data_IF_404956588905
#
_entry.id   IF_404956588905
#
_cell.length_a   1.000
_cell.length_b   1.000
_cell.length_c   1.000
_cell.angle_alpha   90.00
_cell.angle_beta   90.00
_cell.angle_gamma   90.00
#
_symmetry.space_group_name_H-M   'P 1'
#
loop_
_entity.id
_entity.type
_entity.pdbx_description
1 polymer ?
#
# COMPACT_ATOMS: atom_id res chain seq x y z
N UNK A 1 21.33 11.41 4.82
CA UNK A 1 19.75 12.12 4.48
C UNK A 1 18.75 12.16 6.06
N UNK A 2 18.06 13.14 6.15
CA UNK A 2 17.16 12.92 6.96
C UNK A 2 15.84 12.66 6.48
N UNK A 3 14.92 11.83 7.64
CA UNK A 3 13.80 11.76 6.96
C UNK A 3 13.26 12.76 6.30
N UNK A 4 13.44 14.16 6.71
CA UNK A 4 12.65 15.09 5.73
C UNK A 4 12.85 15.02 4.05
N UNK A 5 14.25 14.47 4.00
CA UNK A 5 15.12 14.73 2.85
C UNK A 5 14.55 13.71 2.06
N UNK A 6 14.35 12.62 2.45
CA UNK A 6 14.05 11.38 1.61
C UNK A 6 12.72 11.36 1.64
N UNK A 7 11.92 12.19 2.09
CA UNK A 7 10.53 12.70 2.04
C UNK A 7 10.52 13.45 0.64
N UNK A 8 11.26 14.26 0.62
CA UNK A 8 11.34 15.64 -0.52
C UNK A 8 11.88 14.32 -1.88
N UNK A 9 12.77 13.74 -1.89
CA UNK A 9 13.12 12.79 -3.06
C UNK A 9 12.19 11.75 -3.19
N UNK A 10 11.47 11.01 -2.42
CA UNK A 10 10.03 10.49 -2.55
C UNK A 10 9.71 11.06 -3.53
N UNK A 11 8.84 12.15 -2.99
CA UNK A 11 7.37 12.79 -3.50
C UNK A 11 7.87 14.13 -4.93
N UNK A 12 9.47 13.89 -5.55
CA UNK A 12 9.77 14.40 -6.42
C UNK A 12 9.90 13.24 -7.22
N UNK A 13 9.86 11.97 -7.04
CA UNK A 13 9.43 10.49 -8.39
C UNK A 13 8.43 10.96 -8.63
N UNK A 14 8.45 10.52 -10.41
CA UNK A 14 7.68 10.36 -11.35
C UNK A 14 6.94 9.33 -11.01
N UNK A 15 5.75 9.23 -11.75
CA UNK A 15 4.70 8.53 -11.41
C UNK A 15 4.88 7.00 -11.49
N UNK A 16 5.31 6.36 -12.11
CA UNK A 16 6.33 5.10 -12.75
C UNK A 16 6.80 4.52 -11.57
N UNK A 17 7.90 5.87 -11.26
CA UNK A 17 8.91 5.03 -10.27
C UNK A 17 8.50 5.38 -8.70
N UNK A 18 7.50 5.92 -8.28
CA UNK A 18 6.54 5.95 -7.41
C UNK A 18 5.96 4.58 -7.30
N UNK A 19 5.28 4.33 -8.22
CA UNK A 19 4.75 2.63 -8.46
C UNK A 19 5.76 2.03 -8.10
N UNK A 20 7.02 1.77 -8.17
CA UNK A 20 8.00 1.16 -8.00
C UNK A 20 8.58 0.82 -6.52
N UNK A 21 8.59 1.99 -6.32
CA UNK A 21 9.20 2.06 -5.00
C UNK A 21 8.35 1.78 -3.65
N UNK A 22 6.44 1.89 -3.93
CA UNK A 22 5.70 1.43 -3.39
C UNK A 22 5.54 -0.13 -3.57
N UNK A 23 5.58 -0.77 -4.88
CA UNK A 23 5.19 -2.11 -4.71
C UNK A 23 6.29 -3.23 -4.22
N UNK A 24 7.88 -2.30 -3.99
CA UNK A 24 9.05 -2.59 -3.63
C UNK A 24 9.16 -2.76 -2.41
N UNK A 25 9.54 -1.32 -1.56
CA UNK A 25 9.50 -1.11 -0.43
C UNK A 25 8.38 -1.17 0.64
N UNK A 26 7.46 -0.66 0.33
CA UNK A 26 6.42 -0.63 1.52
C UNK A 26 6.02 -1.35 2.27
N UNK A 27 6.20 -3.06 1.36
CA UNK A 27 5.93 -4.50 2.42
C UNK A 27 7.00 -4.83 3.23
N UNK A 28 8.02 -3.79 2.92
CA UNK A 28 9.63 -4.17 3.67
C UNK A 28 9.35 -3.22 4.97
N UNK A 29 9.23 -1.91 4.75
CA UNK A 29 9.09 -1.13 5.71
C UNK A 29 7.62 -1.89 6.30
N UNK A 30 6.85 -2.07 5.90
CA UNK A 30 5.36 -2.04 6.67
C UNK A 30 5.68 -3.49 7.99
N UNK A 31 6.24 -4.29 7.32
CA UNK A 31 6.54 -5.58 8.57
C UNK A 31 7.07 -5.38 9.57
N UNK A 32 7.91 -3.97 9.87
CA UNK A 32 8.66 -4.02 11.14
C UNK A 32 7.44 -3.08 12.12
N UNK A 33 6.69 -2.02 11.33
CA UNK A 33 5.73 -1.08 12.10
C UNK A 33 4.45 -1.62 12.50
N UNK A 34 3.95 -2.58 10.86
CA UNK A 34 2.76 -3.14 11.42
C UNK A 34 2.45 -4.03 12.78
N UNK A 35 3.39 -4.36 13.40
CA UNK A 35 2.89 -5.14 14.64
C UNK A 35 2.88 -4.08 16.10
N UNK A 36 2.89 -2.93 15.79
CA UNK A 36 2.49 -1.59 16.56
C UNK A 36 0.63 -1.66 16.30
N UNK A 37 0.17 -2.03 17.33
CA UNK A 37 -1.01 -1.98 17.08
C UNK A 37 -1.98 -0.42 17.21
N UNK A 38 -1.01 0.58 17.52
CA UNK A 38 -1.32 1.93 17.93
C UNK A 38 -0.81 2.59 16.69
N UNK A 39 0.21 2.04 16.06
CA UNK A 39 0.32 2.54 14.92
C UNK A 39 -0.60 2.02 13.71
N UNK A 40 -0.94 0.53 13.81
CA UNK A 40 -1.97 0.08 13.22
C UNK A 40 -3.91 0.98 13.03
N UNK A 41 -4.15 1.37 14.16
CA UNK A 41 -5.45 2.41 14.20
C UNK A 41 -5.28 3.49 13.78
N UNK A 42 -3.56 4.39 13.71
CA UNK A 42 -3.62 5.28 12.74
C UNK A 42 -3.22 5.67 11.52
N UNK A 43 -2.78 4.29 10.97
CA UNK A 43 -2.68 3.76 9.56
C UNK A 43 -4.22 3.50 9.01
N UNK A 44 -4.77 2.84 9.43
CA UNK A 44 -5.80 2.39 9.19
C UNK A 44 -7.09 3.81 8.09
N UNK A 45 -6.92 5.12 9.05
CA UNK A 45 -7.60 5.83 8.00
C UNK A 45 -7.31 6.32 7.01
N UNK A 46 -6.08 6.48 7.12
CA UNK A 46 -5.35 6.71 6.04
C UNK A 46 -4.83 5.61 4.65
N UNK A 47 -5.51 4.27 4.34
CA UNK A 47 -5.98 3.35 3.57
C UNK A 47 -7.03 3.82 3.05
N UNK A 48 -8.40 4.05 3.90
CA UNK A 48 -9.17 4.59 4.00
C UNK A 48 -9.34 5.59 2.86
N UNK A 49 -8.71 6.67 2.99
CA UNK A 49 -8.30 8.21 2.41
C UNK A 49 -8.08 7.39 0.95
N UNK A 50 -6.71 6.73 1.10
CA UNK A 50 -6.39 5.88 -0.60
C UNK A 50 -7.50 5.62 -1.45
N UNK A 51 -8.32 4.67 -0.63
CA UNK A 51 -9.27 4.05 -1.18
C UNK A 51 -10.45 4.43 -1.74
N UNK A 52 -11.12 5.32 -1.47
CA UNK A 52 -11.72 6.52 -1.39
C UNK A 52 -11.44 7.29 -2.48
N UNK A 53 -10.10 7.74 -2.23
CA UNK A 53 -9.76 8.39 -3.50
C UNK A 53 -9.53 8.10 -5.43
N UNK A 54 -9.12 7.08 -5.01
CA UNK A 54 -9.36 6.12 -6.25
C UNK A 54 -11.10 5.86 -7.26
N UNK A 55 -11.89 6.17 -5.88
CA UNK A 55 -12.92 5.93 -6.84
C UNK A 55 -13.58 4.99 -6.55
N UNK A 56 -12.84 3.70 -5.38
CA UNK A 56 -13.19 2.58 -5.67
C UNK A 56 -13.66 2.15 -3.82
N UNK A 57 -14.93 1.51 -3.83
CA UNK A 57 -14.98 1.39 -2.71
C UNK A 57 -14.48 0.09 -1.82
N UNK A 58 -13.98 -0.27 -0.47
CA UNK A 58 -13.18 -1.06 0.11
C UNK A 58 -13.72 -2.71 -0.39
N UNK A 59 -15.50 -2.79 -0.32
CA UNK A 59 -15.66 -3.88 -0.59
C UNK A 59 -15.70 -4.51 -2.68
N UNK A 60 -15.74 -3.19 -3.20
CA UNK A 60 -15.51 -3.41 -4.13
C UNK A 60 -13.66 -4.12 -4.70
N UNK A 61 -12.66 -3.37 -3.93
CA UNK A 61 -11.59 -3.74 -3.99
C UNK A 61 -11.23 -4.73 -3.19
N UNK A 62 -12.04 -5.23 -2.59
CA UNK A 62 -12.35 -6.94 -1.95
C UNK A 62 -12.39 -7.71 -2.51
N UNK A 63 -13.56 -7.74 -3.28
CA UNK A 63 -13.91 -8.48 -4.32
C UNK A 63 -13.37 -8.56 -5.63
N UNK A 64 -12.60 -7.94 -6.09
CA UNK A 64 -11.37 -7.58 -6.62
C UNK A 64 -10.40 -8.81 -6.69
N UNK A 65 -10.05 -8.37 -5.43
CA UNK A 65 -8.98 -9.66 -4.72
C UNK A 65 -8.97 -10.36 -5.05
N UNK A 66 -9.84 -10.91 -4.54
CA UNK A 66 -10.87 -12.63 -4.15
C UNK A 66 -10.90 -12.90 -6.06
N UNK A 67 -11.42 -12.50 -6.87
CA UNK A 67 -11.44 -12.67 -8.17
C UNK A 67 -10.18 -13.00 -8.84
N UNK A 68 -9.33 -12.06 -8.39
CA UNK A 68 -7.38 -12.23 -8.71
C UNK A 68 -6.49 -13.69 -8.18
N UNK A 69 -7.25 -13.52 -6.90
CA UNK A 69 -6.58 -15.08 -6.26
C UNK A 69 -7.43 -16.19 -6.62
N UNK A 70 -8.48 -16.08 -7.05
CA UNK A 70 -9.13 -17.36 -7.52
C UNK A 70 -9.15 -17.78 -9.17
N UNK A 71 -8.15 -17.17 -9.73
CA UNK A 71 -7.52 -17.48 -10.95
C UNK A 71 -6.21 -17.72 -10.97
N UNK A 72 -5.80 -18.27 -9.78
CA UNK A 72 -4.53 -19.35 -10.06
C UNK A 72 -5.20 -20.64 -10.35
N UNK A 73 -4.22 -21.16 -10.69
CA UNK A 73 -4.67 -23.02 -11.18
C UNK A 73 -4.16 -23.35 -9.82
N UNK A 74 -4.67 -24.43 -9.19
CA UNK A 74 -4.09 -25.50 -8.67
C UNK A 74 -2.81 -25.82 -8.76
N UNK A 75 -1.39 -25.73 -8.18
CA UNK A 75 -0.21 -26.22 -8.56
C UNK A 75 -0.09 -27.62 -8.20
N UNK A 76 0.00 -28.29 -9.14
CA UNK A 76 -0.43 -30.08 -9.05
C UNK A 76 0.84 -30.50 -8.74
#
# INVERSE_FOLDING_TARGET
MSVDELKDAVLALEADEKKQLLLETLPQLSREVMQDREFLMQLLPIFMGLIKDSGIDLGQLAQMAMMMNGNRPPQA
#
